data_IF_686983007536
#
_entry.id   IF_686983007536
#
_cell.length_a   1.000
_cell.length_b   1.000
_cell.length_c   1.000
_cell.angle_alpha   90.00
_cell.angle_beta   90.00
_cell.angle_gamma   90.00
#
_symmetry.space_group_name_H-M   'P 1'
#
loop_
_entity.id
_entity.type
_entity.pdbx_description
1 polymer ?
#
# COMPACT_ATOMS: atom_id res chain seq x y z
N UNK A 1 2.52 -34.96 11.86
CA UNK A 1 1.76 -34.08 11.85
C UNK A 1 0.43 -34.89 11.54
N UNK A 2 -0.62 -35.16 12.40
CA UNK A 2 -2.13 -35.40 12.18
C UNK A 2 -2.79 -34.58 11.72
N UNK A 3 -3.65 -34.84 10.39
CA UNK A 3 -4.11 -33.26 10.25
C UNK A 3 -5.95 -33.38 10.76
N UNK A 4 -6.28 -32.79 11.08
CA UNK A 4 -7.34 -32.37 11.73
C UNK A 4 -8.41 -31.60 10.68
N UNK A 5 -9.33 -31.95 10.62
CA UNK A 5 -10.28 -31.60 9.21
C UNK A 5 -11.67 -31.21 10.37
N UNK A 6 -11.46 -29.37 10.55
CA UNK A 6 -12.84 -28.87 10.62
C UNK A 6 -13.79 -28.36 9.74
N UNK A 7 -14.96 -28.28 10.36
CA UNK A 7 -16.12 -28.01 9.32
C UNK A 7 -16.89 -26.99 9.73
N UNK A 8 -16.73 -25.31 8.94
CA UNK A 8 -17.50 -24.17 9.67
C UNK A 8 -17.98 -23.52 8.81
N UNK A 9 -18.88 -22.98 9.34
CA UNK A 9 -20.03 -22.06 8.37
C UNK A 9 -19.44 -21.27 7.65
N UNK A 10 -18.61 -20.61 8.02
CA UNK A 10 -17.67 -19.42 7.73
C UNK A 10 -16.04 -18.81 8.23
N UNK A 11 -15.32 -19.01 6.94
CA UNK A 11 -14.13 -18.52 6.85
C UNK A 11 -13.95 -16.90 6.67
N UNK A 12 -12.89 -16.30 7.81
CA UNK A 12 -12.39 -15.07 7.87
C UNK A 12 -11.06 -15.13 7.52
N UNK A 13 -10.12 -15.32 6.40
CA UNK A 13 -8.88 -15.02 6.02
C UNK A 13 -8.42 -13.65 6.78
N UNK A 14 -7.48 -13.55 7.69
CA UNK A 14 -6.89 -12.59 8.15
C UNK A 14 -5.03 -12.34 7.85
N UNK A 15 -4.90 -13.36 6.82
CA UNK A 15 -3.42 -13.57 6.73
C UNK A 15 -2.55 -12.51 6.70
N UNK A 16 -3.09 -11.01 6.16
CA UNK A 16 -1.92 -9.45 5.56
C UNK A 16 -1.23 -10.01 4.64
N UNK A 17 -1.06 -9.20 3.45
CA UNK A 17 -0.94 -9.00 2.34
C UNK A 17 0.85 -9.10 2.26
N UNK A 18 1.97 -8.83 3.63
CA UNK A 18 3.56 -8.67 3.28
C UNK A 18 4.19 -9.95 3.99
N UNK A 19 3.17 -10.91 4.29
CA UNK A 19 3.75 -12.00 5.29
C UNK A 19 4.19 -12.89 3.97
N UNK A 20 4.72 -14.52 4.43
CA UNK A 20 5.35 -15.86 4.45
C UNK A 20 5.86 -15.79 2.80
N UNK A 21 5.14 -14.81 1.73
CA UNK A 21 5.49 -14.79 -0.01
C UNK A 21 6.18 -13.97 -0.17
N UNK A 22 7.85 -14.18 -0.11
CA UNK A 22 8.66 -12.92 -1.08
C UNK A 22 8.72 -12.68 -2.25
N UNK A 23 7.93 -11.38 -2.75
CA UNK A 23 8.22 -11.26 -4.27
C UNK A 23 9.47 -10.91 -4.78
N UNK A 24 9.86 -11.78 -5.32
CA UNK A 24 11.51 -12.02 -6.20
C UNK A 24 10.69 -12.14 -7.63
N UNK A 25 11.61 -11.30 -8.05
CA UNK A 25 11.47 -11.10 -9.59
C UNK A 25 12.09 -12.17 -10.59
N UNK A 26 11.68 -13.02 -11.49
CA UNK A 26 12.01 -13.96 -12.48
C UNK A 26 13.49 -13.63 -13.01
N UNK A 27 15.00 -13.98 -12.92
CA UNK A 27 16.00 -14.26 -13.54
C UNK A 27 16.01 -14.67 -14.48
N UNK A 28 16.57 -13.87 -15.85
CA UNK A 28 16.87 -14.90 -17.41
C UNK A 28 17.92 -15.92 -16.96
N UNK A 29 17.55 -17.17 -17.56
CA UNK A 29 18.72 -18.45 -17.74
C UNK A 29 20.34 -17.76 -17.32
N UNK A 30 20.80 -18.11 -16.66
CA UNK A 30 22.10 -18.30 -16.37
C UNK A 30 22.51 -16.69 -15.96
N UNK A 31 21.45 -15.89 -15.29
CA UNK A 31 21.70 -14.72 -14.27
C UNK A 31 20.84 -14.78 -12.90
N UNK A 32 20.67 -15.82 -12.55
CA UNK A 32 19.51 -16.16 -11.54
C UNK A 32 21.10 -15.70 -10.34
N UNK A 33 20.02 -15.62 -8.74
CA UNK A 33 21.38 -15.30 -7.80
C UNK A 33 21.91 -16.29 -7.45
N UNK A 34 22.49 -17.42 -7.83
CA UNK A 34 23.08 -18.10 -7.98
C UNK A 34 24.64 -18.05 -8.90
N UNK A 35 24.16 -17.10 -9.66
CA UNK A 35 25.36 -16.81 -10.31
C UNK A 35 26.44 -15.52 -9.51
N UNK A 36 25.57 -15.31 -8.63
CA UNK A 36 26.48 -14.09 -8.08
C UNK A 36 26.97 -15.07 -6.36
N UNK A 37 28.24 -14.98 -6.39
CA UNK A 37 29.06 -15.36 -5.11
C UNK A 37 28.75 -14.61 -4.10
N UNK A 38 28.06 -13.55 -3.92
CA UNK A 38 27.70 -12.98 -2.86
C UNK A 38 26.57 -13.42 -1.96
N UNK A 39 26.19 -13.25 -1.18
CA UNK A 39 24.90 -13.71 -0.30
C UNK A 39 23.46 -12.36 -0.77
N UNK A 40 22.55 -13.23 -1.06
CA UNK A 40 21.49 -12.54 -2.08
C UNK A 40 20.40 -13.35 -0.48
N UNK A 41 19.54 -11.86 -0.41
CA UNK A 41 18.64 -12.34 0.73
C UNK A 41 17.38 -11.62 0.69
N UNK A 42 15.99 -11.88 0.50
CA UNK A 42 15.13 -10.87 0.55
C UNK A 42 15.08 -9.97 2.16
N UNK A 43 14.40 -8.62 1.61
CA UNK A 43 14.01 -8.24 2.97
C UNK A 43 12.72 -8.61 4.48
N UNK A 44 12.28 -9.15 3.49
CA UNK A 44 11.73 -10.24 4.59
C UNK A 44 12.70 -10.94 5.43
N UNK A 45 13.62 -12.17 5.12
CA UNK A 45 14.66 -12.58 5.82
C UNK A 45 15.10 -11.73 6.58
N UNK A 46 15.79 -10.33 5.94
CA UNK A 46 16.12 -9.57 6.86
C UNK A 46 15.54 -8.97 8.15
N UNK A 47 14.42 -8.66 7.78
CA UNK A 47 13.28 -8.28 9.18
C UNK A 47 13.12 -9.24 10.52
N UNK A 48 13.47 -10.32 9.78
CA UNK A 48 13.03 -11.63 10.65
C UNK A 48 14.65 -11.93 11.55
N UNK A 49 15.65 -11.67 11.29
CA UNK A 49 16.33 -11.29 12.21
C UNK A 49 16.26 -10.45 13.82
N UNK A 50 17.50 -10.81 14.66
CA UNK A 50 17.10 -9.71 15.52
C UNK A 50 18.59 -9.06 15.22
N UNK A 51 18.05 -7.88 15.82
CA UNK A 51 18.84 -6.48 16.09
C UNK A 51 20.28 -6.65 15.62
N UNK A 52 21.22 -7.73 16.61
CA UNK A 52 22.10 -8.00 16.63
C UNK A 52 23.10 -8.81 15.39
N UNK A 53 22.29 -9.79 15.11
CA UNK A 53 22.45 -10.66 13.86
C UNK A 53 22.19 -9.74 12.70
N UNK A 54 21.09 -8.77 12.41
CA UNK A 54 20.74 -7.82 11.41
C UNK A 54 22.30 -7.03 11.41
N UNK A 55 22.35 -6.17 12.17
CA UNK A 55 23.55 -5.52 12.24
C UNK A 55 25.21 -6.09 11.80
N UNK A 56 25.71 -7.36 12.53
CA UNK A 56 26.33 -8.33 12.17
C UNK A 56 26.81 -8.59 10.55
N UNK A 57 25.67 -8.80 10.07
CA UNK A 57 24.80 -9.55 8.93
C UNK A 57 25.36 -8.04 8.00
N UNK A 58 25.76 -6.98 8.31
CA UNK A 58 25.72 -5.94 7.06
C UNK A 58 26.90 -5.43 7.28
N UNK A 59 27.72 -5.42 8.99
CA UNK A 59 28.69 -4.71 8.79
C UNK A 59 30.39 -4.79 8.57
N UNK A 60 30.96 -4.01 8.09
CA UNK A 60 32.13 -4.44 6.88
C UNK A 60 31.64 -4.44 5.91
N UNK A 61 30.59 -4.69 5.38
CA UNK A 61 30.32 -5.32 3.81
C UNK A 61 29.75 -4.48 3.04
N UNK A 62 30.19 -4.51 1.50
CA UNK A 62 29.58 -4.19 0.47
C UNK A 62 27.98 -4.27 0.59
N UNK A 63 27.34 -3.65 0.62
CA UNK A 63 25.52 -3.92 0.75
C UNK A 63 25.22 -3.24 -0.68
N UNK A 64 24.30 -4.00 -1.32
CA UNK A 64 23.35 -3.69 -2.20
C UNK A 64 21.78 -3.74 -2.06
N UNK A 65 21.02 -2.92 -2.03
CA UNK A 65 19.74 -2.65 -1.26
C UNK A 65 19.11 -2.68 -2.60
N UNK A 66 17.91 -3.59 -3.44
CA UNK A 66 16.80 -3.65 -4.52
C UNK A 66 16.01 -2.70 -4.57
N UNK A 67 15.54 -1.66 -4.79
CA UNK A 67 14.18 -1.03 -4.34
C UNK A 67 14.53 0.63 -3.50
N UNK A 68 13.33 0.71 -3.88
CA UNK A 68 13.01 2.64 -3.47
C UNK A 68 11.96 2.82 -2.53
N UNK A 69 11.80 2.23 -1.46
CA UNK A 69 10.01 1.92 -0.98
C UNK A 69 10.45 1.87 0.51
N UNK A 70 9.62 1.92 1.64
CA UNK A 70 10.01 1.28 2.96
C UNK A 70 10.83 1.16 3.45
N UNK A 71 11.16 -0.27 3.00
CA UNK A 71 12.10 -1.32 3.81
C UNK A 71 13.63 -0.97 3.19
N UNK A 72 13.50 -1.21 1.86
CA UNK A 72 15.00 -0.58 1.11
C UNK A 72 15.21 0.55 1.77
N UNK A 73 14.31 1.74 2.08
CA UNK A 73 15.35 3.20 2.92
C UNK A 73 15.68 2.74 3.82
N UNK A 74 14.93 1.77 5.01
CA UNK A 74 15.38 1.51 6.43
C UNK A 74 16.21 0.81 6.35
N UNK A 75 16.40 0.17 5.54
CA UNK A 75 17.91 -1.07 5.43
C UNK A 75 18.78 -0.27 4.87
N UNK A 76 18.89 0.28 3.73
CA UNK A 76 20.15 0.86 3.28
C UNK A 76 20.35 2.16 4.35
N UNK A 77 19.68 2.45 5.20
CA UNK A 77 19.90 3.43 6.61
C UNK A 77 21.26 2.80 7.69
N UNK A 78 20.67 1.30 8.15
CA UNK A 78 20.87 0.99 9.22
C UNK A 78 22.61 0.54 8.28
N UNK A 79 22.61 -0.12 6.94
CA UNK A 79 23.89 -0.26 6.20
C UNK A 79 24.35 0.77 6.35
N UNK A 80 24.15 2.39 5.82
CA UNK A 80 24.86 3.34 6.35
C UNK A 80 25.41 3.56 7.86
N UNK A 81 24.85 3.44 8.63
CA UNK A 81 25.12 3.06 10.02
C UNK A 81 26.55 2.48 10.31
N UNK A 82 25.96 0.96 9.82
CA UNK A 82 27.15 0.25 10.07
C UNK A 82 28.74 0.44 9.51
N UNK A 83 28.48 1.14 8.36
CA UNK A 83 29.56 0.88 7.26
C UNK A 83 29.83 2.57 6.98
N UNK A 84 29.24 3.04 7.22
CA UNK A 84 29.68 4.65 6.63
C UNK A 84 30.05 4.67 5.37
N UNK A 85 31.14 6.26 5.42
CA UNK A 85 31.99 6.13 3.77
C UNK A 85 32.84 5.22 3.30
N UNK A 86 33.31 4.51 4.37
CA UNK A 86 34.15 3.17 4.01
C UNK A 86 34.10 1.92 3.21
N UNK A 87 31.97 1.42 3.34
CA UNK A 87 31.81 0.95 2.84
C UNK A 87 30.57 1.24 2.38
N UNK A 88 30.09 2.12 1.28
CA UNK A 88 28.77 2.82 1.22
C UNK A 88 27.61 2.11 0.75
N UNK A 89 26.47 1.89 1.08
CA UNK A 89 25.39 1.19 0.89
C UNK A 89 24.92 1.56 -0.74
N UNK A 90 24.94 0.81 -1.90
CA UNK A 90 24.27 0.61 -2.92
C UNK A 90 22.56 1.23 -2.91
N UNK A 91 21.96 1.46 -3.35
CA UNK A 91 20.74 1.64 -3.65
C UNK A 91 20.00 1.63 -5.14
N UNK A 92 19.75 0.96 -5.50
CA UNK A 92 19.32 0.20 -6.84
C UNK A 92 17.22 0.96 -7.01
N UNK A 93 17.55 1.57 -7.39
CA UNK A 93 15.99 2.09 -7.83
C UNK A 93 15.52 2.14 -9.01
N UNK A 94 14.48 1.90 -9.86
CA UNK A 94 13.56 1.99 -10.98
C UNK A 94 12.72 3.19 -10.96
N UNK A 95 11.99 3.37 -10.35
CA UNK A 95 11.08 4.44 -10.10
C UNK A 95 11.23 5.47 -9.13
N UNK A 96 11.42 6.94 -9.44
CA UNK A 96 11.43 7.82 -8.39
C UNK A 96 10.55 8.20 -7.55
N UNK A 97 10.38 8.50 -6.03
CA UNK A 97 9.13 8.06 -5.45
C UNK A 97 9.10 9.71 -4.98
N UNK A 98 7.66 10.13 -4.70
CA UNK A 98 7.57 11.32 -3.57
C UNK A 98 7.48 10.76 -2.38
N UNK A 99 8.30 10.22 -1.59
CA UNK A 99 8.63 9.92 -0.26
C UNK A 99 8.55 11.33 0.67
N UNK A 100 8.02 11.00 1.45
CA UNK A 100 7.44 11.92 2.52
C UNK A 100 8.74 12.23 3.65
N UNK A 101 9.20 12.80 4.20
CA UNK A 101 9.99 13.73 4.91
C UNK A 101 9.29 13.89 6.41
N UNK A 102 8.92 14.21 6.53
CA UNK A 102 6.80 14.24 7.24
C UNK A 102 6.08 14.72 7.19
N UNK A 103 4.93 14.41 7.78
CA UNK A 103 3.08 14.62 7.30
C UNK A 103 3.06 16.29 7.72
N UNK A 104 4.15 17.34 7.71
CA UNK A 104 3.69 18.35 7.63
C UNK A 104 4.50 19.50 6.80
N UNK A 105 3.81 19.44 5.44
CA UNK A 105 3.89 20.42 4.25
C UNK A 105 4.04 21.46 4.74
N UNK A 106 5.05 22.53 4.48
CA UNK A 106 5.21 23.88 5.11
C UNK A 106 4.40 24.25 6.15
N UNK A 107 4.50 23.37 7.00
CA UNK A 107 4.06 23.04 8.24
C UNK A 107 2.42 23.27 8.76
N UNK A 108 1.98 22.42 7.78
CA UNK A 108 0.45 22.21 7.47
C UNK A 108 0.20 20.77 7.30
N UNK A 109 -0.68 20.19 8.63
CA UNK A 109 -1.07 18.43 8.29
C UNK A 109 -1.47 18.19 6.73
N UNK A 110 -0.88 17.42 6.11
CA UNK A 110 -0.92 16.73 5.08
C UNK A 110 -2.45 15.92 4.90
N UNK A 111 -2.92 15.92 6.11
CA UNK A 111 -4.26 14.97 6.70
C UNK A 111 -5.18 15.89 6.18
N UNK A 112 -5.53 17.39 6.09
CA UNK A 112 -6.38 18.25 6.25
C UNK A 112 -6.27 18.99 4.74
N UNK A 113 -5.61 18.10 3.73
CA UNK A 113 -5.20 18.41 2.72
C UNK A 113 -5.89 16.88 1.72
N UNK A 114 -5.72 15.75 2.41
CA UNK A 114 -6.07 14.53 1.83
C UNK A 114 -7.06 13.35 2.79
N UNK A 115 -6.81 13.44 3.71
CA UNK A 115 -7.81 12.50 4.51
C UNK A 115 -8.91 13.57 5.44
N UNK A 116 -10.24 14.01 4.77
CA UNK A 116 -10.97 14.96 5.52
C UNK A 116 -12.06 14.79 4.12
N UNK A 117 -13.30 15.07 4.53
CA UNK A 117 -14.67 15.00 3.86
C UNK A 117 -14.75 16.08 2.50
N UNK A 118 -13.99 17.13 3.02
CA UNK A 118 -14.06 17.93 1.81
C UNK A 118 -12.83 17.63 0.46
N UNK A 119 -11.99 16.78 0.96
CA UNK A 119 -10.96 16.14 -0.10
C UNK A 119 -11.73 15.01 -0.85
N UNK A 120 -12.87 14.81 -0.23
CA UNK A 120 -13.65 13.72 -0.99
C UNK A 120 -14.45 14.22 -2.05
N UNK A 121 -14.93 15.72 -1.84
CA UNK A 121 -15.50 16.06 -2.70
C UNK A 121 -14.90 16.28 -4.35
N UNK A 122 -13.78 16.50 -3.93
CA UNK A 122 -12.45 16.42 -4.76
C UNK A 122 -12.18 15.43 -5.59
N UNK A 123 -13.00 14.03 -5.57
CA UNK A 123 -12.52 12.55 -6.38
C UNK A 123 -13.72 11.99 -7.15
N UNK A 124 -13.65 12.20 -8.04
CA UNK A 124 -14.63 11.19 -8.53
C UNK A 124 -14.45 9.97 -7.79
N UNK A 125 -16.14 9.29 -7.75
CA UNK A 125 -16.28 7.96 -7.44
C UNK A 125 -17.10 7.02 -8.52
N UNK A 126 -16.65 5.66 -8.35
CA UNK A 126 -17.93 4.99 -8.79
C UNK A 126 -19.50 4.91 -8.66
N UNK A 127 -20.40 5.53 -8.99
CA UNK A 127 -22.00 5.56 -8.80
C UNK A 127 -22.14 6.80 -8.15
N UNK A 128 -21.51 7.85 -8.19
CA UNK A 128 -21.54 9.12 -7.48
C UNK A 128 -23.44 9.55 -8.48
N UNK A 129 -23.56 10.14 -8.17
CA UNK A 129 -24.69 11.19 -8.79
C UNK A 129 -23.68 12.68 -9.50
N UNK A 130 -24.77 13.18 -11.02
CA UNK A 130 -24.53 13.68 -11.25
C UNK A 130 -24.20 15.15 -10.79
N UNK A 131 -24.76 15.07 -9.52
CA UNK A 131 -24.36 16.10 -9.33
C UNK A 131 -22.76 16.63 -7.95
N UNK A 132 -22.47 15.45 -7.66
CA UNK A 132 -21.21 15.25 -7.14
C UNK A 132 -20.04 15.02 -8.16
N UNK A 133 -20.76 14.26 -9.35
CA UNK A 133 -19.72 14.39 -10.20
C UNK A 133 -19.31 15.71 -11.00
N UNK A 134 -20.05 16.51 -11.09
CA UNK A 134 -20.08 17.70 -11.48
C UNK A 134 -19.37 18.62 -11.16
N UNK A 135 -19.35 18.42 -9.53
CA UNK A 135 -18.90 18.94 -8.18
C UNK A 135 -17.32 18.95 -7.88
N UNK A 136 -16.88 17.53 -8.42
CA UNK A 136 -15.56 16.98 -8.46
C UNK A 136 -15.09 17.94 -9.55
N UNK A 137 -15.71 17.53 -10.76
CA UNK A 137 -15.03 18.23 -11.59
C UNK A 137 -14.71 19.67 -11.80
N UNK A 138 -15.50 20.39 -11.28
CA UNK A 138 -15.35 22.02 -10.96
C UNK A 138 -14.19 21.99 -9.88
N UNK A 139 -13.95 22.00 -8.73
CA UNK A 139 -13.21 21.85 -7.79
C UNK A 139 -11.81 20.85 -7.73
N UNK A 140 -11.66 20.34 -9.23
CA UNK A 140 -10.33 19.53 -9.44
C UNK A 140 -9.02 20.23 -9.25
N UNK A 141 -9.01 21.54 -10.25
CA UNK A 141 -8.01 22.36 -9.62
C UNK A 141 -7.64 22.26 -8.40
N UNK A 142 -7.87 22.43 -7.31
CA UNK A 142 -7.74 22.53 -5.91
C UNK A 142 -6.81 21.55 -5.44
N UNK A 143 -7.31 20.38 -5.79
CA UNK A 143 -6.37 19.03 -5.69
C UNK A 143 -5.12 18.79 -6.95
N UNK A 144 -5.14 19.71 -7.59
CA UNK A 144 -4.21 19.94 -8.13
C UNK A 144 -3.09 20.86 -7.68
N UNK A 145 -3.75 21.94 -7.14
CA UNK A 145 -3.01 23.03 -6.16
C UNK A 145 -2.62 22.06 -4.93
N UNK A 146 -3.13 21.06 -4.20
CA UNK A 146 -2.65 20.67 -3.08
C UNK A 146 -1.44 19.49 -3.23
N UNK A 147 -1.75 19.26 -4.64
CA UNK A 147 -0.76 18.50 -5.23
C UNK A 147 1.60 19.00 -5.12
N UNK A 148 0.41 20.20 -6.28
CA UNK A 148 1.85 21.00 -6.22
C UNK A 148 2.45 21.50 -5.09
N UNK A 149 1.28 22.18 -4.00
CA UNK A 149 1.90 22.61 -2.76
C UNK A 149 2.93 21.50 -1.75
N UNK A 150 2.64 20.42 -2.21
CA UNK A 150 3.14 18.96 -1.68
C UNK A 150 4.78 18.93 -2.05
N UNK A 151 4.49 18.66 -3.56
CA UNK A 151 5.44 18.55 -4.32
C UNK A 151 7.05 19.96 -4.34
N UNK A 152 6.74 21.41 -3.96
CA UNK A 152 7.12 22.29 -3.76
C UNK A 152 8.08 22.25 -2.76
N UNK A 153 7.14 21.23 -1.40
CA UNK A 153 7.83 21.35 0.14
C UNK A 153 8.82 20.27 -0.01
N UNK A 154 8.63 19.06 -0.97
CA UNK A 154 9.56 18.23 -0.88
C UNK A 154 10.82 18.15 -1.68
N UNK A 155 10.55 19.39 -2.73
CA UNK A 155 11.98 19.19 -3.51
C UNK A 155 12.45 20.50 -2.68
N UNK A 156 12.30 20.97 -2.25
CA UNK A 156 12.90 22.09 -1.03
C UNK A 156 13.73 21.40 -0.07
N UNK A 157 12.91 20.63 0.48
CA UNK A 157 13.14 19.60 1.90
C UNK A 157 14.11 18.58 1.13
N UNK A 158 13.85 17.80 0.92
CA UNK A 158 14.85 16.75 0.25
C UNK A 158 16.07 17.09 -0.82
N UNK A 159 15.71 18.26 -1.67
CA UNK A 159 16.48 18.50 -2.21
C UNK A 159 16.72 17.78 -3.58
N UNK A 160 15.45 16.84 -3.73
CA UNK A 160 15.60 15.72 -5.05
C UNK A 160 15.85 16.43 -6.67
N UNK A 161 16.00 17.34 -6.68
CA UNK A 161 16.10 18.17 -7.91
C UNK A 161 17.94 18.20 -7.71
N UNK A 162 18.61 18.27 -7.23
CA UNK A 162 19.97 18.16 -6.81
C UNK A 162 20.66 16.37 -7.31
N UNK A 163 19.88 15.58 -7.09
CA UNK A 163 20.11 14.24 -6.82
C UNK A 163 19.31 13.64 -8.15
N UNK A 164 18.45 14.44 -8.76
CA UNK A 164 17.96 13.83 -10.12
C UNK A 164 16.80 13.04 -9.87
N UNK A 165 16.57 13.17 -9.07
CA UNK A 165 15.26 12.38 -8.24
C UNK A 165 13.71 12.64 -8.11
N UNK A 166 13.74 14.14 -8.92
CA UNK A 166 12.46 14.92 -8.82
C UNK A 166 11.48 13.47 -9.82
N UNK A 167 10.51 12.85 -9.43
CA UNK A 167 9.53 12.24 -9.98
C UNK A 167 8.66 12.51 -11.34
N UNK A 168 8.60 11.42 -12.27
CA UNK A 168 8.01 12.06 -13.57
C UNK A 168 6.53 12.52 -13.42
N UNK A 169 5.98 11.52 -12.49
CA UNK A 169 4.46 11.44 -12.24
C UNK A 169 4.52 12.69 -10.72
N UNK A 170 3.36 12.91 -10.93
CA UNK A 170 2.35 14.18 -9.84
C UNK A 170 2.58 13.35 -8.42
N UNK A 171 2.25 13.98 -7.53
CA UNK A 171 2.02 13.90 -6.02
C UNK A 171 0.45 13.45 -5.88
N UNK A 172 0.08 13.93 -6.72
CA UNK A 172 -1.42 13.34 -6.79
C UNK A 172 -1.38 11.80 -6.92
N UNK A 173 -0.72 11.32 -8.06
CA UNK A 173 -0.72 9.87 -8.52
C UNK A 173 0.11 9.13 -7.65
N UNK A 174 0.86 9.59 -6.89
CA UNK A 174 1.63 8.77 -5.60
C UNK A 174 0.83 8.46 -4.22
N UNK A 175 0.19 9.87 -4.31
CA UNK A 175 -0.86 9.27 -2.80
C UNK A 175 -2.21 8.71 -2.91
N UNK A 176 -2.01 8.34 -5.03
CA UNK A 176 -3.79 7.67 -5.23
C UNK A 176 -3.18 5.88 -5.06
N UNK A 177 -1.97 6.11 -5.49
CA UNK A 177 -1.58 4.44 -5.35
C UNK A 177 -0.87 3.93 -3.89
N UNK A 178 -1.05 5.11 -3.25
CA UNK A 178 -0.73 4.14 -1.78
C UNK A 178 0.77 4.01 -2.33
N UNK A 179 1.93 4.54 -2.97
CA UNK A 179 3.41 4.18 -3.04
C UNK A 179 4.06 5.04 -2.10
N UNK A 180 3.55 5.71 -1.17
CA UNK A 180 4.39 6.80 -0.48
C UNK A 180 4.85 6.11 0.74
N UNK A 181 6.22 6.56 0.82
CA UNK A 181 6.91 5.86 1.94
C UNK A 181 7.52 6.89 2.52
N UNK A 182 7.56 7.08 4.20
CA UNK A 182 8.58 8.03 5.36
C UNK A 182 9.53 7.68 5.16
N UNK A 183 10.32 9.01 4.49
CA UNK A 183 12.06 9.12 4.70
C UNK A 183 12.61 8.92 5.94
N UNK A 184 13.26 8.02 6.09
CA UNK A 184 14.16 8.23 7.63
C UNK A 184 14.79 9.10 7.75
N UNK A 185 14.97 9.90 8.66
CA UNK A 185 15.74 10.73 9.68
C UNK A 185 17.01 10.90 8.82
N UNK A 186 17.31 12.28 8.27
CA UNK A 186 19.06 11.99 7.30
C UNK A 186 19.42 11.64 6.32
N UNK A 187 18.24 10.05 5.78
CA UNK A 187 18.61 9.79 4.50
C UNK A 187 19.34 10.45 3.36
N UNK A 188 18.58 11.83 3.16
CA UNK A 188 19.38 12.07 2.10
C UNK A 188 21.11 13.05 2.40
N UNK A 189 21.46 12.70 4.11
CA UNK A 189 22.42 13.45 4.06
C UNK A 189 23.45 12.37 4.02
N UNK A 190 23.07 10.95 4.50
CA UNK A 190 24.06 10.22 4.01
C UNK A 190 24.09 9.87 2.39
N UNK A 191 23.00 10.10 2.18
CA UNK A 191 22.97 10.40 0.00
C UNK A 191 24.25 11.76 0.18
N UNK A 192 24.18 12.47 0.67
CA UNK A 192 25.30 13.40 0.57
C UNK A 192 26.68 13.22 0.74
N UNK A 193 27.03 12.71 2.07
CA UNK A 193 28.20 12.12 2.34
C UNK A 193 28.73 11.10 1.87
N UNK A 194 27.78 10.39 1.37
CA UNK A 194 28.32 9.29 0.29
C UNK A 194 28.33 8.27 0.71
N UNK A 195 27.29 7.87 1.35
CA UNK A 195 27.54 6.84 2.57
C UNK A 195 25.97 5.92 2.25
N UNK A 196 25.54 6.60 1.37
CA UNK A 196 24.37 5.78 0.51
C UNK A 196 24.55 5.95 -1.02
N UNK A 197 24.35 5.78 -1.96
CA UNK A 197 24.68 5.96 -3.04
C UNK A 197 23.73 5.27 -4.04
N UNK A 198 23.28 6.19 -4.78
CA UNK A 198 21.70 6.25 -5.33
C UNK A 198 21.97 5.81 -7.02
N UNK A 199 21.41 4.34 -7.10
CA UNK A 199 21.54 4.18 -8.92
C UNK A 199 20.06 3.76 -9.23
N UNK A 200 20.49 4.52 -10.30
CA UNK A 200 18.78 4.16 -11.54
C UNK A 200 19.46 3.29 -12.42
N UNK A 201 18.57 1.70 -12.56
CA UNK A 201 18.89 1.27 -13.46
C UNK A 201 17.43 1.20 -14.16
N UNK A 202 17.96 1.20 -15.30
CA UNK A 202 17.56 0.96 -16.95
C UNK A 202 16.68 -0.32 -17.06
N UNK A 203 15.39 -0.45 -17.86
CA UNK A 203 14.60 -1.20 -18.03
C UNK A 203 15.62 -2.69 -19.25
N UNK A 204 16.49 -2.00 -20.00
CA UNK A 204 16.74 -2.60 -21.01
C UNK A 204 17.92 -3.99 -20.13
N UNK A 205 18.36 -3.86 -18.72
CA UNK A 205 19.63 -4.14 -18.43
C UNK A 205 19.05 -5.52 -17.58
N UNK A 206 17.48 -5.82 -17.34
CA UNK A 206 16.72 -6.73 -17.11
C UNK A 206 15.69 -7.46 -18.04
N UNK A 207 16.22 -8.19 -19.41
CA UNK A 207 14.58 -9.07 -19.79
C UNK A 207 13.96 -9.57 -18.98
N UNK A 208 12.64 -8.53 -19.10
CA UNK A 208 11.29 -9.11 -18.40
C UNK A 208 11.60 -10.49 -17.16
N UNK A 209 11.34 -9.42 -15.90
CA UNK A 209 10.70 -10.14 -15.18
C UNK A 209 9.53 -10.17 -14.95
N UNK A 210 8.37 -10.81 -15.59
CA UNK A 210 7.27 -10.39 -15.12
C UNK A 210 7.26 -10.20 -13.37
N UNK A 211 6.88 -9.40 -12.97
CA UNK A 211 6.76 -9.76 -11.41
C UNK A 211 5.58 -10.53 -11.30
N UNK A 212 5.49 -11.44 -11.03
CA UNK A 212 4.23 -12.64 -11.22
C UNK A 212 4.20 -12.40 -9.59
N UNK A 213 3.11 -11.67 -8.75
CA UNK A 213 3.18 -11.41 -7.62
C UNK A 213 3.04 -12.55 -6.91
N UNK A 214 4.54 -12.67 -5.64
CA UNK A 214 4.02 -13.80 -4.96
C UNK A 214 3.07 -13.55 -4.16
N UNK A 215 2.76 -12.57 -3.96
CA UNK A 215 1.56 -12.22 -2.84
C UNK A 215 0.12 -12.39 -3.29
N UNK A 216 -0.10 -13.13 -4.47
CA UNK A 216 -1.63 -13.33 -5.21
C UNK A 216 -1.52 -14.91 -5.02
N UNK A 217 -0.02 -15.40 -5.23
CA UNK A 217 0.58 -16.86 -5.29
C UNK A 217 -0.06 -17.42 -3.71
N UNK A 218 0.32 -16.74 -2.10
CA UNK A 218 -0.59 -16.91 -1.07
C UNK A 218 -1.74 -17.10 -0.99
N UNK A 219 -2.47 -16.18 -1.50
CA UNK A 219 -3.89 -16.59 -1.36
C UNK A 219 -4.64 -17.77 -2.22
N UNK A 220 -4.02 -17.69 -3.43
CA UNK A 220 -4.33 -19.03 -4.18
C UNK A 220 -3.78 -20.41 -3.56
N UNK A 221 -2.64 -20.46 -2.92
CA UNK A 221 -2.50 -21.77 -2.49
C UNK A 221 -2.66 -22.12 -1.06
N UNK A 222 -3.67 -21.14 -0.64
CA UNK A 222 -4.57 -21.82 0.13
C UNK A 222 -5.76 -22.62 0.17
N UNK A 223 -6.58 -22.99 -1.14
CA UNK A 223 -7.55 -23.30 -1.71
C UNK A 223 -6.85 -24.64 -2.28
N UNK A 224 -7.34 -25.68 -1.97
CA UNK A 224 -6.97 -27.21 -2.69
C UNK A 224 -7.85 -27.06 -3.95
N UNK A 225 -8.78 -26.49 -4.41
CA UNK A 225 -10.05 -26.62 -5.63
C UNK A 225 -9.67 -25.51 -6.46
N UNK A 226 -9.27 -26.20 -7.49
CA UNK A 226 -8.27 -25.14 -9.07
C UNK A 226 -9.80 -24.43 -9.32
N UNK A 227 -10.75 -24.27 -8.98
CA UNK A 227 -11.89 -23.74 -9.18
C UNK A 227 -12.31 -22.36 -7.86
N UNK A 228 -11.33 -22.46 -7.40
CA UNK A 228 -11.79 -21.70 -6.27
C UNK A 228 -10.24 -20.77 -6.00
N UNK A 229 -8.99 -21.62 -6.35
CA UNK A 229 -8.05 -20.87 -7.02
C UNK A 229 -8.15 -19.88 -8.10
N UNK A 230 -8.96 -19.82 -8.83
CA UNK A 230 -8.88 -19.35 -10.43
C UNK A 230 -9.97 -18.07 -9.95
N UNK A 231 -10.90 -18.27 -9.03
CA UNK A 231 -12.09 -17.38 -8.57
C UNK A 231 -11.59 -16.66 -7.60
N UNK A 232 -10.18 -16.96 -6.63
CA UNK A 232 -9.76 -16.03 -5.62
C UNK A 232 -8.88 -15.00 -6.74
N UNK A 233 -8.33 -15.51 -7.22
CA UNK A 233 -7.07 -14.78 -8.05
C UNK A 233 -7.68 -13.69 -9.11
N UNK A 234 -8.71 -13.96 -10.12
CA UNK A 234 -9.02 -12.77 -10.81
C UNK A 234 -8.50 -13.01 -12.47
N UNK A 235 -8.82 -12.21 -12.61
CA UNK A 235 -7.33 -11.83 -13.72
C UNK A 235 -6.06 -11.32 -13.27
N UNK A 236 -5.17 -11.72 -13.91
CA UNK A 236 -3.72 -11.17 -14.02
C UNK A 236 -3.33 -9.92 -13.95
N UNK A 237 -4.24 -8.78 -14.73
CA UNK A 237 -4.30 -7.40 -14.58
C UNK A 237 -5.25 -6.65 -14.01
N UNK A 238 -6.15 -7.37 -12.91
CA UNK A 238 -7.84 -6.78 -12.40
C UNK A 238 -6.52 -6.66 -10.57
N UNK A 239 -7.03 -5.78 -9.92
CA UNK A 239 -7.41 -6.25 -8.47
C UNK A 239 -8.20 -7.07 -8.58
N UNK A 240 -7.34 -7.77 -6.68
CA UNK A 240 -8.73 -9.03 -6.00
C UNK A 240 -9.82 -8.94 -6.65
N UNK A 241 -10.74 -9.88 -7.13
CA UNK A 241 -12.20 -9.65 -7.33
C UNK A 241 -13.27 -9.89 -6.08
N UNK A 242 -12.73 -8.95 -5.07
CA UNK A 242 -13.42 -8.92 -3.24
C UNK A 242 -14.53 -7.54 -3.60
N UNK A 243 -15.54 -8.07 -3.19
CA UNK A 243 -16.72 -7.07 -3.00
C UNK A 243 -16.83 -6.48 -1.94
N UNK A 244 -16.83 -5.08 -2.32
CA UNK A 244 -16.32 -4.30 -0.96
C UNK A 244 -14.60 -4.32 -0.07
N UNK A 245 -13.87 -5.00 -1.12
CA UNK A 245 -12.91 -5.43 -0.82
C UNK A 245 -12.63 -6.31 0.84
N UNK A 246 -13.43 -7.08 0.47
CA UNK A 246 -13.73 -8.24 1.83
C UNK A 246 -14.26 -9.39 1.06
N UNK A 247 -15.17 -9.95 0.57
CA UNK A 247 -16.18 -10.91 -0.19
C UNK A 247 -15.70 -11.47 -1.60
N UNK A 248 -15.65 -12.41 -1.91
CA UNK A 248 -15.66 -12.93 -3.02
C UNK A 248 -17.32 -13.36 -3.93
N UNK A 249 -17.39 -12.51 -4.27
CA UNK A 249 -19.07 -13.19 -5.27
C UNK A 249 -19.21 -14.55 -5.33
N UNK A 250 -18.47 -15.06 -5.68
CA UNK A 250 -18.69 -16.65 -5.88
C UNK A 250 -18.22 -17.66 -4.75
N UNK A 251 -17.48 -16.73 -3.38
CA UNK A 251 -17.23 -17.53 -2.44
C UNK A 251 -17.86 -16.93 -1.07
N UNK A 252 -19.05 -16.98 -1.28
CA UNK A 252 -19.83 -15.41 -0.10
C UNK A 252 -19.75 -16.74 1.43
N UNK A 253 -19.24 -17.37 1.56
CA UNK A 253 -18.87 -18.09 2.82
C UNK A 253 -17.50 -17.72 3.18
N UNK A 254 -16.69 -16.89 2.53
CA UNK A 254 -15.38 -16.46 2.82
C UNK A 254 -15.12 -15.31 2.87
N UNK A 255 -14.85 -14.17 3.94
CA UNK A 255 -14.02 -13.18 4.01
C UNK A 255 -12.60 -13.21 3.68
N UNK A 256 -11.90 -12.13 3.40
CA UNK A 256 -10.28 -11.38 3.03
C UNK A 256 -10.80 -10.31 3.75
N UNK A 257 -9.79 -10.02 4.95
CA UNK A 257 -9.82 -8.69 6.07
C UNK A 257 -8.33 -8.74 5.50
N UNK A 258 -7.99 -7.33 5.56
CA UNK A 258 -6.72 -6.88 5.86
C UNK A 258 -5.09 -7.19 4.38
N UNK A 259 -5.83 -7.63 3.42
CA UNK A 259 -5.15 -8.05 2.16
C UNK A 259 -5.16 -6.50 1.00
N UNK A 260 -6.33 -6.14 1.43
CA UNK A 260 -6.00 -3.81 0.70
C UNK A 260 -5.22 -3.19 1.62
N UNK A 261 -4.39 -2.31 0.66
CA UNK A 261 -3.70 -1.67 1.14
C UNK A 261 -4.50 -0.38 1.34
N UNK A 262 -4.47 0.74 2.29
CA UNK A 262 -5.00 2.06 2.69
C UNK A 262 -3.60 2.65 3.39
N UNK A 263 -3.82 4.02 3.24
CA UNK A 263 -2.99 4.92 4.68
C UNK A 263 -3.40 4.59 5.44
N UNK A 264 -4.75 4.31 6.28
CA UNK A 264 -5.69 3.93 7.35
C UNK A 264 -5.15 2.31 7.52
N UNK A 265 -5.08 1.59 7.26
CA UNK A 265 -4.99 0.59 7.21
C UNK A 265 -5.93 -0.45 8.22
N UNK A 266 -5.78 -0.05 9.92
CA UNK A 266 -6.45 -0.23 10.81
C UNK A 266 -7.83 0.26 10.71
N UNK A 267 -7.96 1.09 10.59
CA UNK A 267 -8.98 2.00 10.81
C UNK A 267 -10.32 1.03 9.11
N UNK A 268 -9.65 0.87 8.25
CA UNK A 268 -10.70 0.05 7.10
C UNK A 268 -10.28 -1.07 7.13
N UNK A 269 -9.82 -1.86 8.00
CA UNK A 269 -10.07 -3.52 8.26
C UNK A 269 -11.19 -2.93 9.25
N UNK A 270 -10.80 -2.38 10.52
CA UNK A 270 -11.86 -2.30 11.54
C UNK A 270 -13.35 -2.00 10.99
N UNK A 271 -13.65 -1.10 10.10
CA UNK A 271 -15.17 -1.00 9.45
C UNK A 271 -15.32 -2.29 8.42
N UNK A 272 -14.74 -2.78 7.81
CA UNK A 272 -14.73 -4.36 6.95
C UNK A 272 -15.28 -5.02 7.88
N UNK A 273 -14.54 -5.70 9.39
CA UNK A 273 -14.77 -6.10 10.22
C UNK A 273 -16.30 -5.98 10.84
N UNK A 274 -16.85 -5.23 11.36
CA UNK A 274 -18.00 -4.12 11.58
C UNK A 274 -19.04 -4.58 10.71
N UNK A 275 -18.52 -4.34 9.27
CA UNK A 275 -19.78 -4.34 8.19
C UNK A 275 -19.73 -5.86 7.91
N UNK A 276 -18.84 -6.83 8.02
CA UNK A 276 -18.72 -8.17 8.00
C UNK A 276 -19.51 -9.08 9.04
N UNK A 277 -19.73 -8.51 10.49
CA UNK A 277 -20.34 -8.96 11.21
C UNK A 277 -22.09 -8.89 11.14
N UNK A 278 -22.18 -7.71 10.43
CA UNK A 278 -23.41 -7.28 10.24
C UNK A 278 -23.96 -8.39 9.54
N UNK A 279 -23.28 -9.03 7.89
CA UNK A 279 -23.66 -9.62 7.50
C UNK A 279 -24.12 -11.05 7.71
N UNK A 280 -23.00 -11.43 9.08
CA UNK A 280 -22.86 -12.70 9.51
C UNK A 280 -24.18 -12.66 10.63
N UNK A 281 -24.22 -11.86 11.09
CA UNK A 281 -26.18 -11.15 11.77
C UNK A 281 -27.16 -11.51 11.30
N UNK A 282 -27.23 -11.56 10.08
CA UNK A 282 -28.01 -11.26 9.06
C UNK A 282 -28.64 -10.20 8.97
N UNK A 283 -28.10 -9.09 9.32
CA UNK A 283 -29.15 -7.51 9.55
C UNK A 283 -29.35 -7.27 8.06
N UNK A 284 -28.43 -7.31 6.91
CA UNK A 284 -28.78 -7.55 5.81
C UNK A 284 -28.37 -8.78 4.78
N UNK A 285 -28.41 -8.98 3.43
CA UNK A 285 -28.45 -10.25 2.47
C UNK A 285 -27.10 -9.59 1.39
N UNK A 286 -26.66 -10.30 0.85
CA UNK A 286 -25.19 -9.77 0.46
C UNK A 286 -26.44 -9.69 -1.16
N UNK A 287 -25.80 -8.53 -2.11
CA UNK A 287 -26.45 -8.38 -3.54
C UNK A 287 -26.25 -9.92 -4.49
N UNK A 288 -26.69 -10.14 -5.63
CA UNK A 288 -26.47 -10.78 -6.67
C UNK A 288 -24.83 -11.19 -6.91
N UNK A 289 -25.04 -12.15 -7.44
CA UNK A 289 -23.30 -12.57 -7.92
C UNK A 289 -23.37 -11.72 -8.83
N UNK A 290 -23.40 -11.35 -9.90
CA UNK A 290 -24.01 -10.55 -10.92
C UNK A 290 -24.00 -8.56 -10.67
N UNK A 291 -24.13 -8.80 -9.46
CA UNK A 291 -24.44 -7.46 -8.95
C UNK A 291 -22.76 -7.06 -8.21
N UNK A 292 -22.31 -7.73 -7.35
CA UNK A 292 -21.51 -7.83 -6.73
C UNK A 292 -20.03 -7.98 -8.09
N UNK A 293 -20.13 -8.56 -8.59
CA UNK A 293 -19.05 -8.40 -9.72
C UNK A 293 -19.38 -7.26 -10.51
N UNK A 294 -19.92 -6.84 -11.23
CA UNK A 294 -20.12 -5.62 -11.66
C UNK A 294 -20.17 -4.45 -10.68
N UNK A 295 -20.03 -4.45 -9.89
CA UNK A 295 -19.53 -3.41 -8.54
C UNK A 295 -17.90 -3.22 -8.78
N UNK A 296 -17.69 -4.74 -8.35
CA UNK A 296 -15.86 -4.76 -8.40
C UNK A 296 -15.46 -4.64 -9.86
N UNK A 297 -15.77 -4.84 -11.20
CA UNK A 297 -15.29 -3.76 -12.19
C UNK A 297 -15.33 -2.85 -12.14
N UNK A 298 -16.39 -2.13 -11.97
CA UNK A 298 -16.51 -1.12 -11.99
C UNK A 298 -15.13 -0.20 -10.53
N UNK A 299 -15.23 -0.44 -9.88
CA UNK A 299 -14.15 -0.32 -9.19
C UNK A 299 -12.76 -0.28 -9.69
N UNK A 300 -12.34 -1.79 -10.20
CA UNK A 300 -11.60 -2.01 -11.00
C UNK A 300 -10.79 -0.88 -12.17
N UNK A 301 -11.96 -0.66 -12.88
CA UNK A 301 -11.57 0.62 -14.07
C UNK A 301 -11.62 1.68 -13.15
N UNK A 302 -11.72 2.11 -12.25
CA UNK A 302 -11.70 3.20 -11.51
C UNK A 302 -10.42 3.37 -11.08
N UNK A 303 -9.74 2.15 -10.43
CA UNK A 303 -8.40 1.94 -9.76
C UNK A 303 -7.48 2.18 -11.00
N UNK A 304 -7.49 1.67 -11.75
CA UNK A 304 -6.65 1.56 -13.01
C UNK A 304 -6.70 2.96 -13.69
N UNK A 305 -7.73 3.82 -13.52
CA UNK A 305 -7.80 5.29 -14.27
C UNK A 305 -7.03 6.43 -13.40
N UNK A 306 -6.52 6.22 -12.15
CA UNK A 306 -6.82 7.06 -10.85
C UNK A 306 -4.91 6.27 -10.96
N UNK A 307 -4.68 5.57 -10.97
CA UNK A 307 -2.97 4.62 -11.50
C UNK A 307 -2.83 4.99 -13.32
N UNK A 308 -2.22 6.42 -13.31
CA UNK A 308 -1.77 6.63 -14.32
C UNK A 308 0.11 6.37 -14.22
N UNK A 309 0.50 5.84 -13.45
CA UNK A 309 1.89 5.06 -13.07
C UNK A 309 1.84 3.93 -14.75
N UNK A 310 2.90 4.08 -15.70
CA UNK A 310 2.89 2.93 -16.33
C UNK A 310 2.82 1.94 -15.94
N UNK A 311 1.99 0.94 -16.36
CA UNK A 311 1.54 -0.37 -16.32
C UNK A 311 2.56 -1.29 -16.54
N UNK A 312 4.02 -1.03 -16.93
CA UNK A 312 4.93 -1.44 -17.13
C UNK A 312 6.29 -1.46 -15.97
N UNK A 313 5.83 -0.18 -15.09
CA UNK A 313 7.04 -0.18 -14.05
C UNK A 313 6.89 -0.57 -12.91
N UNK A 314 5.68 -1.53 -12.40
CA UNK A 314 5.53 -2.40 -10.93
C UNK A 314 4.60 -3.19 -11.27
N UNK A 315 4.52 -4.46 -11.09
CA UNK A 315 3.49 -5.36 -10.76
C UNK A 315 2.79 -4.99 -9.25
N UNK A 316 2.80 -3.88 -9.10
CA UNK A 316 2.15 -3.46 -7.43
C UNK A 316 0.79 -2.63 -8.01
N UNK A 317 -0.20 -3.31 -8.63
CA UNK A 317 -1.48 -2.64 -8.59
C UNK A 317 -1.76 -2.67 -7.10
N UNK A 318 -1.06 -1.69 -6.68
CA UNK A 318 -1.71 -1.50 -4.70
C UNK A 318 -2.93 -0.39 -5.65
N UNK A 319 -3.71 -1.35 -6.00
CA UNK A 319 -5.54 -0.50 -5.68
C UNK A 319 -5.92 0.18 -4.30
N UNK A 320 -6.01 1.29 -4.26
CA UNK A 320 -6.88 2.13 -3.48
C UNK A 320 -7.43 2.91 -4.21
N UNK A 321 -9.37 2.82 -4.19
CA UNK A 321 -10.14 3.53 -4.33
C UNK A 321 -10.23 4.72 -3.40
N UNK A 322 -10.26 6.08 -3.33
CA UNK A 322 -9.93 7.28 -2.35
C UNK A 322 -10.00 6.40 -0.85
N UNK A 323 -9.05 5.93 0.50
CA UNK A 323 -9.27 5.73 1.11
C UNK A 323 -10.61 6.27 1.89
N UNK A 324 -11.04 7.40 1.87
CA UNK A 324 -12.00 7.69 2.42
C UNK A 324 -13.62 7.14 1.21
N UNK A 325 -13.10 6.99 -0.15
CA UNK A 325 -14.27 6.43 -0.98
C UNK A 325 -14.38 5.11 -0.49
N UNK A 326 -13.43 4.03 0.04
CA UNK A 326 -13.85 3.06 -0.08
C UNK A 326 -14.78 2.76 1.73
N UNK A 327 -14.30 3.01 2.27
CA UNK A 327 -14.75 3.62 3.74
C UNK A 327 -15.87 3.91 3.90
N UNK A 328 -16.43 4.85 2.82
CA UNK A 328 -18.03 5.57 2.84
C UNK A 328 -18.44 4.59 1.31
N UNK A 329 -17.97 3.76 0.80
CA UNK A 329 -18.76 3.10 0.04
C UNK A 329 -19.21 1.96 0.87
N UNK A 330 -18.66 1.68 1.59
CA UNK A 330 -19.20 0.25 3.01
C UNK A 330 -20.06 1.22 4.13
N UNK A 331 -20.02 2.53 4.03
CA UNK A 331 -20.73 3.05 5.32
C UNK A 331 -22.13 3.76 3.90
N UNK A 332 -22.41 4.35 3.28
CA UNK A 332 -23.36 4.70 2.05
C UNK A 332 -23.83 3.94 1.97
N UNK A 333 -23.76 2.32 1.55
CA UNK A 333 -24.65 1.49 1.55
C UNK A 333 -24.55 0.46 2.78
N UNK A 334 -24.88 0.99 4.00
CA UNK A 334 -25.12 0.06 5.15
C UNK A 334 -26.77 0.07 4.63
N UNK A 335 -26.66 -1.59 4.73
CA UNK A 335 -27.80 -2.38 4.41
C UNK A 335 -28.66 -2.55 6.02
N UNK A 336 -28.27 -2.06 6.73
CA UNK A 336 -28.71 -2.13 7.98
C UNK A 336 -29.45 -0.69 8.78
N UNK A 337 -30.54 -0.84 9.56
CA UNK A 337 -31.57 -0.23 9.66
C UNK A 337 -30.98 1.36 9.65
N UNK A 338 -32.12 2.31 9.75
CA UNK A 338 -31.99 4.00 9.40
C UNK A 338 -30.85 4.59 10.86
N UNK A 339 -31.07 3.90 11.92
CA UNK A 339 -30.42 4.54 13.15
C UNK A 339 -28.52 3.67 12.87
N UNK A 340 -28.53 2.17 12.43
CA UNK A 340 -27.28 2.08 12.56
C UNK A 340 -26.73 2.57 11.12
N UNK A 341 -26.95 2.70 10.29
CA UNK A 341 -26.92 3.53 9.52
C UNK A 341 -25.92 4.99 9.24
N UNK A 342 -27.15 5.53 10.44
CA UNK A 342 -26.66 6.93 10.92
C UNK A 342 -25.33 6.76 11.89
N UNK A 343 -25.80 5.60 12.91
CA UNK A 343 -24.33 4.96 13.59
C UNK A 343 -22.71 4.82 13.48
N UNK A 344 -23.24 4.06 11.93
CA UNK A 344 -22.00 3.63 11.35
C UNK A 344 -21.65 4.91 10.47
N UNK A 345 -21.78 5.80 9.54
CA UNK A 345 -22.16 6.93 9.03
C UNK A 345 -21.45 7.69 10.52
N UNK A 346 -22.00 7.87 11.12
CA UNK A 346 -21.19 8.63 12.33
C UNK A 346 -20.19 8.24 13.26
N UNK A 347 -19.89 7.03 13.39
CA UNK A 347 -18.75 5.86 13.70
C UNK A 347 -17.29 6.40 12.61
N UNK A 348 -17.63 6.31 11.32
CA UNK A 348 -17.04 6.87 9.89
C UNK A 348 -16.80 8.15 9.87
N UNK A 349 -17.61 8.63 10.52
CA UNK A 349 -17.94 10.67 10.75
C UNK A 349 -16.63 10.54 11.44
N UNK A 350 -16.62 10.07 13.21
CA UNK A 350 -16.16 10.44 14.46
C UNK A 350 -14.80 9.92 14.07
N UNK A 351 -14.31 8.85 13.32
CA UNK A 351 -13.52 8.60 13.34
C UNK A 351 -12.09 9.24 12.15
N UNK A 352 -13.30 9.91 11.17
CA UNK A 352 -12.85 11.15 10.71
C UNK A 352 -12.95 12.32 11.23
N UNK A 353 -13.30 12.99 12.43
CA UNK A 353 -13.72 14.65 12.37
C UNK A 353 -12.75 14.44 13.94
N UNK A 354 -11.69 13.84 14.37
CA UNK A 354 -10.83 14.37 15.36
C UNK A 354 -9.98 13.90 15.71
N UNK A 355 -9.75 12.47 15.61
CA UNK A 355 -8.60 11.36 15.87
C UNK A 355 -7.36 11.62 15.38
N UNK A 356 -7.60 12.45 14.01
CA UNK A 356 -6.25 12.46 13.13
C UNK A 356 -5.16 13.28 13.66
N UNK A 357 -4.28 12.59 14.41
CA UNK A 357 -3.29 12.66 14.74
C UNK A 357 -3.12 13.65 16.39
N UNK A 358 -3.48 12.81 17.38
CA UNK A 358 -2.42 13.10 18.30
C UNK A 358 -0.86 12.54 17.95
N UNK A 359 0.07 13.85 18.38
CA UNK A 359 1.02 13.15 17.81
C UNK A 359 1.50 12.11 17.63
N UNK A 360 2.12 11.26 17.07
CA UNK A 360 3.16 9.84 17.23
C UNK A 360 4.46 9.75 17.69
N UNK A 361 4.63 11.50 18.08
CA UNK A 361 5.75 11.50 18.63
C UNK A 361 5.64 11.30 20.64
N UNK A 362 4.33 10.99 20.69
CA UNK A 362 4.07 10.40 21.96
C UNK A 362 3.61 9.50 22.40
N UNK A 363 4.11 8.61 21.81
CA UNK A 363 4.24 7.19 21.78
C UNK A 363 5.61 5.99 21.45
N UNK A 364 6.54 7.07 21.33
CA UNK A 364 7.53 6.34 21.01
C UNK A 364 8.89 6.58 21.63
N UNK A 365 8.98 7.51 22.76
CA UNK A 365 9.76 7.92 23.62
C UNK A 365 9.59 7.52 25.32
N UNK A 366 9.04 6.81 25.55
CA UNK A 366 8.26 6.90 27.33
C UNK A 366 8.01 5.54 27.53
N UNK A 367 7.89 4.61 26.80
CA UNK A 367 7.98 2.79 26.75
C UNK A 367 9.39 2.23 27.02
N UNK A 368 10.12 3.02 26.57
CA UNK A 368 11.48 1.73 26.73
C UNK A 368 12.43 2.19 27.61
N UNK A 369 11.85 2.74 29.22
CA UNK A 369 12.38 3.11 30.08
C UNK A 369 11.53 2.24 31.26
N UNK A 370 11.54 1.08 31.43
CA UNK A 370 11.83 0.42 32.73
C UNK A 370 12.34 -1.22 31.94
#
# INVERSE_FOLDING_TARGET
MNEQIHVVDFVILCIGRFSDVPNIPEFPPNKEPEAFHGEVIHSMNYADMDYESAAKFVEGKQVTVVGFQKFAMDIAMECSIANGVENPCTVLYKTEHWNLPGYLPWGFPIAYLYFNRFSELLVHKPGEGILLSLLATIISPVRWGFSKFVESYKNKKLGLAKYGMVPKHSFLQEISSCMIATVPEKFFDRVREGSIILKKVSWRLWLLPRWDSGREKKLKDMFVSPTFQDYILGSPKSILPLYRECIHGRIPQLAVIGFSESIPNLYASEMRCRWLAELLGGTFKLPSIKEMEKDVEKWDAYAKRSDTLPANTTGDHASVPSICGTMTSCARKWDGTPKERRDSLLNCLSLMAPWIMLPLEMVNSNILKD
#
